data_IF_736149461291
#
_entry.id   IF_736149461291
#
_cell.length_a   1.000
_cell.length_b   1.000
_cell.length_c   1.000
_cell.angle_alpha   90.00
_cell.angle_beta   90.00
_cell.angle_gamma   90.00
#
_symmetry.space_group_name_H-M   'P 1'
#
loop_
_entity.id
_entity.type
_entity.pdbx_description
1 polymer ?
#
# COMPACT_ATOMS: atom_id res chain seq x y z
N UNK A 1 -7.84 -28.51 -10.59
CA UNK A 1 -9.44 -28.16 -10.47
C UNK A 1 -9.58 -26.94 -11.34
N UNK A 2 -10.92 -27.03 -11.89
CA UNK A 2 -11.46 -26.19 -12.87
C UNK A 2 -11.13 -24.46 -12.25
N UNK A 3 -9.94 -24.29 -12.97
CA UNK A 3 -9.50 -22.77 -12.22
C UNK A 3 -10.72 -21.59 -12.51
N UNK A 4 -11.38 -21.26 -11.97
CA UNK A 4 -12.46 -19.78 -12.05
C UNK A 4 -11.32 -19.39 -13.01
N UNK A 5 -11.76 -18.99 -14.13
CA UNK A 5 -10.78 -17.30 -14.66
C UNK A 5 -11.11 -16.07 -14.08
N UNK A 6 -9.95 -15.81 -13.10
CA UNK A 6 -10.20 -14.59 -12.49
C UNK A 6 -10.82 -13.31 -13.75
N UNK A 7 -11.47 -12.84 -13.00
CA UNK A 7 -11.97 -11.28 -14.31
C UNK A 7 -10.55 -10.19 -13.65
N UNK A 8 -10.64 -9.47 -14.42
CA UNK A 8 -9.12 -8.64 -14.47
C UNK A 8 -9.66 -7.05 -13.89
N UNK A 9 -10.85 -6.44 -13.98
CA UNK A 9 -11.34 -5.58 -12.72
C UNK A 9 -12.94 -5.50 -12.72
N UNK A 10 -12.98 -4.95 -12.01
CA UNK A 10 -14.78 -4.54 -11.64
C UNK A 10 -15.14 -3.36 -12.58
N UNK A 11 -14.19 -2.19 -12.73
CA UNK A 11 -14.44 -1.21 -14.04
C UNK A 11 -15.10 -1.86 -15.40
N UNK A 12 -13.63 -3.09 -15.70
CA UNK A 12 -14.28 -3.70 -17.12
C UNK A 12 -16.07 -4.00 -17.01
N UNK A 13 -16.20 -4.77 -15.96
CA UNK A 13 -17.34 -5.67 -16.11
C UNK A 13 -18.79 -4.34 -15.70
N UNK A 14 -18.17 -3.18 -15.04
CA UNK A 14 -19.40 -1.96 -15.25
C UNK A 14 -19.62 -1.43 -16.24
N UNK A 15 -18.62 -0.80 -16.83
CA UNK A 15 -18.14 -0.28 -18.41
C UNK A 15 -18.69 -1.17 -19.37
N UNK A 16 -18.88 -2.74 -19.17
CA UNK A 16 -19.18 -3.56 -20.71
C UNK A 16 -20.59 -3.21 -20.37
N UNK A 17 -21.38 -3.35 -19.24
CA UNK A 17 -22.50 -3.75 -18.63
C UNK A 17 -23.44 -2.87 -18.54
N UNK A 18 -22.79 -1.37 -17.73
CA UNK A 18 -23.81 -0.43 -17.49
C UNK A 18 -23.77 0.90 -18.73
N UNK A 19 -24.49 1.97 -18.78
CA UNK A 19 -23.85 3.02 -19.81
C UNK A 19 -25.10 4.35 -19.15
N UNK A 20 -24.63 5.56 -19.87
CA UNK A 20 -25.58 6.13 -20.20
C UNK A 20 -26.28 6.46 -18.09
N UNK A 21 -27.23 7.24 -17.98
CA UNK A 21 -27.34 7.91 -16.62
C UNK A 21 -27.13 6.58 -15.36
N UNK A 22 -27.66 5.61 -15.89
CA UNK A 22 -27.30 4.47 -14.28
C UNK A 22 -25.48 4.36 -14.42
N UNK A 23 -25.17 3.62 -15.55
CA UNK A 23 -23.89 3.80 -14.97
C UNK A 23 -23.04 4.89 -14.11
N UNK A 24 -23.26 6.42 -14.40
CA UNK A 24 -23.02 7.56 -13.73
C UNK A 24 -23.33 7.31 -11.85
N UNK A 25 -24.96 7.13 -12.22
CA UNK A 25 -25.39 7.20 -10.24
C UNK A 25 -24.46 5.52 -10.12
N UNK A 26 -24.09 4.50 -10.26
CA UNK A 26 -23.53 3.90 -9.57
C UNK A 26 -22.41 4.01 -9.51
N UNK A 27 -21.20 4.77 -10.19
CA UNK A 27 -20.21 4.73 -10.14
C UNK A 27 -20.32 6.10 -9.30
N UNK A 28 -21.17 7.50 -9.24
CA UNK A 28 -20.99 8.10 -7.74
C UNK A 28 -21.21 7.51 -6.56
N UNK A 29 -21.54 6.33 -6.17
CA UNK A 29 -21.87 5.72 -5.48
C UNK A 29 -20.71 5.18 -5.20
N UNK A 30 -20.17 4.27 -5.92
CA UNK A 30 -19.31 3.24 -5.01
C UNK A 30 -17.55 4.18 -5.51
N UNK A 31 -18.18 5.10 -5.99
CA UNK A 31 -16.46 5.72 -6.19
C UNK A 31 -16.29 7.09 -5.41
N UNK A 32 -17.53 7.84 -5.52
CA UNK A 32 -17.59 8.97 -5.33
C UNK A 32 -17.03 10.11 -6.22
N UNK A 33 -16.62 11.57 -6.22
CA UNK A 33 -16.88 12.46 -7.10
C UNK A 33 -16.07 11.76 -8.38
N UNK A 34 -16.45 12.01 -9.53
CA UNK A 34 -15.67 11.60 -10.82
C UNK A 34 -14.35 12.46 -10.65
N UNK A 35 -13.13 10.93 -11.16
CA UNK A 35 -12.01 11.64 -11.08
C UNK A 35 -11.60 11.67 -12.76
N UNK A 36 -10.41 12.49 -13.49
CA UNK A 36 -10.20 12.76 -14.74
C UNK A 36 -9.12 11.61 -15.11
N UNK A 37 -8.98 11.16 -16.29
CA UNK A 37 -8.40 10.58 -16.94
C UNK A 37 -7.29 11.14 -17.40
N UNK A 38 -5.46 11.18 -17.12
CA UNK A 38 -4.84 11.48 -17.24
C UNK A 38 -4.02 11.40 -18.75
N UNK A 39 -3.39 12.25 -19.88
CA UNK A 39 -2.98 11.79 -20.72
C UNK A 39 -1.45 10.47 -20.17
N UNK A 40 -1.07 9.37 -20.87
CA UNK A 40 -0.38 8.95 -20.48
C UNK A 40 0.41 8.88 -21.82
N UNK A 41 1.92 9.50 -21.97
CA UNK A 41 3.23 9.61 -22.89
C UNK A 41 2.92 8.45 -23.37
N UNK A 42 3.39 8.29 -24.78
CA UNK A 42 3.06 7.24 -25.68
C UNK A 42 4.71 6.36 -25.57
N UNK A 43 5.52 7.13 -24.95
CA UNK A 43 7.36 6.59 -24.29
C UNK A 43 6.87 5.70 -23.20
N UNK A 44 6.00 6.34 -22.14
CA UNK A 44 5.68 5.46 -20.63
C UNK A 44 5.03 4.41 -20.92
N UNK A 45 3.59 4.18 -22.47
CA UNK A 45 3.08 3.37 -22.70
C UNK A 45 4.16 2.41 -23.03
N UNK A 46 5.25 2.61 -24.16
CA UNK A 46 5.89 1.58 -24.82
C UNK A 46 6.74 0.96 -23.32
N UNK A 47 7.09 1.30 -22.40
CA UNK A 47 7.19 0.91 -21.19
C UNK A 47 6.55 0.02 -20.50
N UNK A 48 5.39 0.19 -20.57
CA UNK A 48 4.71 -0.50 -19.86
C UNK A 48 4.23 -2.28 -20.78
N UNK A 49 3.65 -1.50 -22.18
CA UNK A 49 3.45 -2.63 -23.00
C UNK A 49 5.12 -3.74 -23.33
N UNK A 50 6.22 -2.93 -23.36
CA UNK A 50 7.57 -3.87 -23.43
C UNK A 50 7.77 -4.72 -22.51
N UNK A 51 7.39 -4.32 -21.16
CA UNK A 51 7.71 -5.15 -19.71
C UNK A 51 6.43 -6.02 -19.23
N UNK A 52 5.39 -6.27 -19.69
CA UNK A 52 3.72 -6.25 -19.50
C UNK A 52 3.32 -5.85 -18.20
N UNK A 53 3.10 -4.67 -18.08
CA UNK A 53 3.01 -3.81 -16.79
C UNK A 53 1.82 -3.17 -17.99
N UNK A 54 0.23 -2.71 -17.11
CA UNK A 54 -0.44 -2.06 -17.23
C UNK A 54 -0.08 -0.54 -16.74
N UNK A 55 -0.44 0.88 -17.10
CA UNK A 55 -0.15 2.19 -17.16
C UNK A 55 -2.02 2.68 -17.11
N UNK A 56 -2.26 3.41 -15.70
CA UNK A 56 -3.18 4.22 -15.78
C UNK A 56 -3.01 4.94 -15.06
N UNK A 57 -3.88 6.39 -15.41
CA UNK A 57 -3.16 7.67 -14.96
C UNK A 57 -4.70 8.53 -14.93
N UNK A 58 -4.73 9.09 -13.29
CA UNK A 58 -5.66 9.94 -12.85
C UNK A 58 -5.44 11.08 -12.45
N UNK A 59 -6.43 12.14 -12.62
CA UNK A 59 -6.59 13.40 -11.20
C UNK A 59 -7.64 13.46 -10.84
N UNK A 60 -7.27 13.52 -9.19
CA UNK A 60 -8.46 14.10 -8.26
C UNK A 60 -8.85 15.65 -8.11
N UNK A 61 -10.10 16.13 -8.73
CA UNK A 61 -9.97 17.38 -9.24
C UNK A 61 -10.54 18.15 -7.50
N UNK A 62 -9.67 18.90 -7.03
CA UNK A 62 -9.62 19.82 -5.89
C UNK A 62 -9.79 21.37 -6.21
N UNK A 63 -10.90 21.58 -5.37
CA UNK A 63 -11.16 23.64 -5.44
C UNK A 63 -9.61 24.45 -5.36
N UNK A 64 -9.78 25.43 -5.93
CA UNK A 64 -8.79 26.42 -5.94
C UNK A 64 -9.17 27.18 -4.54
N UNK A 65 -8.02 27.85 -4.18
CA UNK A 65 -7.99 28.99 -3.03
C UNK A 65 -6.96 30.47 -3.14
N UNK A 66 -7.93 31.53 -2.73
CA UNK A 66 -7.79 32.27 -2.71
C UNK A 66 -6.39 33.10 -2.24
N UNK A 67 -5.67 32.37 -1.07
CA UNK A 67 -4.55 32.65 -0.43
C UNK A 67 -3.85 31.42 -0.42
N UNK A 68 -3.64 30.41 -0.88
CA UNK A 68 -2.32 28.94 -0.85
C UNK A 68 -2.74 28.88 -2.70
N UNK A 69 -1.36 29.02 -2.97
CA UNK A 69 -1.24 27.90 -4.26
C UNK A 69 -1.48 26.49 -4.43
N UNK A 70 -2.04 25.89 -5.43
CA UNK A 70 -2.02 24.27 -5.63
C UNK A 70 -0.63 23.65 -5.12
N UNK A 71 -0.96 23.06 -4.04
CA UNK A 71 0.46 21.58 -4.08
C UNK A 71 0.01 20.48 -4.94
N UNK A 72 0.41 20.89 -5.97
CA UNK A 72 0.44 19.33 -6.86
C UNK A 72 1.33 18.42 -6.40
N UNK A 73 0.98 16.96 -6.28
CA UNK A 73 1.73 15.82 -6.40
C UNK A 73 1.14 14.68 -6.57
N UNK A 74 2.22 14.23 -7.71
CA UNK A 74 1.61 13.09 -8.44
C UNK A 74 2.34 11.44 -8.08
N UNK A 75 1.57 11.05 -7.36
CA UNK A 75 1.35 9.67 -6.67
C UNK A 75 1.83 8.29 -7.57
N UNK A 76 3.15 7.66 -7.18
CA UNK A 76 2.62 6.36 -8.15
C UNK A 76 2.62 5.35 -7.32
N UNK A 77 1.73 4.62 -7.56
CA UNK A 77 1.48 3.04 -7.09
C UNK A 77 1.96 1.94 -8.05
N UNK A 78 2.87 1.07 -7.70
CA UNK A 78 3.22 -0.07 -8.28
C UNK A 78 2.58 -1.53 -7.79
N UNK A 79 2.37 -2.50 -8.36
CA UNK A 79 1.90 -3.74 -8.34
C UNK A 79 2.35 -4.57 -8.92
N UNK A 80 2.73 -5.82 -8.33
CA UNK A 80 3.58 -7.13 -9.11
C UNK A 80 3.22 -8.11 -9.03
N UNK A 81 3.87 -9.03 -9.52
CA UNK A 81 3.33 -10.47 -9.88
C UNK A 81 5.11 -10.94 -9.57
N UNK A 82 5.30 -11.83 -9.10
CA UNK A 82 6.81 -12.81 -9.05
C UNK A 82 7.21 -12.43 -10.55
N UNK A 83 8.36 -12.15 -11.27
CA UNK A 83 9.19 -12.18 -12.53
C UNK A 83 9.63 -13.07 -12.59
N UNK A 84 9.95 -14.53 -11.56
CA UNK A 84 10.71 -15.84 -12.09
C UNK A 84 9.21 -16.87 -10.72
N UNK A 85 9.53 -17.18 -10.95
CA UNK A 85 9.30 -19.14 -9.82
C UNK A 85 9.67 -18.56 -8.82
N UNK A 86 9.18 -18.75 -7.31
CA UNK A 86 9.50 -18.72 -5.97
C UNK A 86 10.84 -19.93 -5.54
N UNK A 87 10.56 -20.46 -6.61
CA UNK A 87 11.88 -21.42 -6.33
C UNK A 87 13.39 -21.29 -6.61
N UNK A 88 13.13 -20.24 -7.20
CA UNK A 88 14.67 -19.44 -8.21
C UNK A 88 15.79 -19.28 -7.18
N UNK A 89 16.68 -19.34 -7.39
CA UNK A 89 17.79 -18.78 -6.52
C UNK A 89 17.63 -17.28 -6.18
N UNK A 90 17.94 -16.90 -4.71
CA UNK A 90 17.67 -15.51 -4.15
C UNK A 90 18.34 -14.12 -4.94
N UNK A 91 19.66 -14.75 -5.10
CA UNK A 91 19.91 -13.42 -6.04
C UNK A 91 19.23 -13.39 -7.63
N UNK A 92 19.07 -14.28 -8.22
CA UNK A 92 18.17 -14.19 -9.62
C UNK A 92 17.06 -13.69 -9.50
N UNK A 93 16.25 -13.99 -8.59
CA UNK A 93 14.91 -13.40 -8.49
C UNK A 93 15.20 -11.99 -8.09
N UNK A 94 15.71 -11.65 -7.03
CA UNK A 94 16.22 -10.36 -6.88
C UNK A 94 16.63 -9.40 -7.63
N UNK A 95 17.51 -9.72 -8.82
CA UNK A 95 18.29 -8.87 -9.97
C UNK A 95 17.01 -8.90 -11.10
N UNK A 96 15.88 -9.64 -11.02
CA UNK A 96 15.01 -9.84 -11.71
C UNK A 96 13.73 -8.54 -11.03
N UNK A 97 13.72 -8.59 -9.95
CA UNK A 97 12.82 -7.76 -9.01
C UNK A 97 13.32 -6.07 -9.45
N UNK A 98 14.82 -6.39 -9.26
CA UNK A 98 15.63 -4.68 -9.32
C UNK A 98 14.96 -4.00 -11.10
N UNK A 99 15.00 -4.94 -12.07
CA UNK A 99 14.90 -4.99 -13.75
C UNK A 99 13.62 -4.55 -13.27
N UNK A 100 12.90 -5.68 -13.04
CA UNK A 100 11.03 -4.97 -13.00
C UNK A 100 10.90 -3.41 -12.24
N UNK A 101 11.70 -3.09 -11.41
CA UNK A 101 11.63 -2.01 -10.33
C UNK A 101 11.98 -0.93 -11.14
N UNK A 102 13.30 -0.68 -11.99
CA UNK A 102 13.51 0.04 -12.38
C UNK A 102 12.86 0.64 -13.90
N UNK A 103 11.98 -0.21 -14.39
CA UNK A 103 11.21 -0.27 -15.46
C UNK A 103 10.05 0.59 -15.16
N UNK A 104 9.03 0.33 -13.61
CA UNK A 104 8.29 0.76 -13.36
C UNK A 104 8.51 2.07 -12.92
N UNK A 105 10.20 2.77 -12.37
CA UNK A 105 9.73 3.72 -11.72
C UNK A 105 10.29 4.70 -13.25
N UNK A 106 11.11 4.46 -14.35
CA UNK A 106 11.48 4.56 -14.85
C UNK A 106 9.90 5.55 -15.74
N UNK A 107 9.16 4.23 -16.25
CA UNK A 107 7.96 4.87 -16.54
C UNK A 107 7.24 5.79 -15.63
N UNK A 108 7.34 5.76 -14.32
CA UNK A 108 6.52 6.45 -13.21
C UNK A 108 7.04 7.84 -13.39
N UNK A 109 8.61 7.95 -14.00
CA UNK A 109 9.28 9.24 -13.88
C UNK A 109 8.95 9.74 -15.20
N UNK A 110 8.58 9.28 -16.27
CA UNK A 110 7.73 9.87 -17.60
C UNK A 110 6.59 10.24 -17.37
N UNK A 111 5.86 10.19 -16.04
CA UNK A 111 4.74 10.66 -15.81
C UNK A 111 4.72 11.87 -14.51
N UNK A 112 5.54 12.24 -14.66
CA UNK A 112 6.16 13.42 -13.41
C UNK A 112 5.94 12.80 -12.29
N UNK A 113 5.87 11.97 -11.41
CA UNK A 113 5.47 11.55 -10.76
C UNK A 113 6.39 11.46 -9.59
N UNK A 114 6.24 12.54 -8.11
CA UNK A 114 6.64 12.98 -7.20
C UNK A 114 6.88 11.75 -5.87
N UNK A 115 5.95 10.71 -5.86
CA UNK A 115 6.29 9.79 -4.84
C UNK A 115 5.84 8.79 -5.36
N UNK A 116 6.71 7.70 -5.02
CA UNK A 116 6.68 6.19 -5.53
C UNK A 116 6.91 5.58 -4.83
N UNK A 117 5.44 4.30 -4.53
CA UNK A 117 5.79 3.56 -3.99
C UNK A 117 5.12 1.99 -3.71
N UNK A 118 6.50 1.19 -4.04
CA UNK A 118 5.96 -0.62 -3.79
C UNK A 118 5.38 -1.19 -2.92
N UNK A 119 4.62 -2.27 -3.35
CA UNK A 119 4.28 -3.23 -2.64
C UNK A 119 4.77 -3.43 -1.61
N UNK A 120 3.84 -4.73 -0.75
CA UNK A 120 5.00 -5.08 0.57
C UNK A 120 5.56 -6.17 0.36
N UNK A 121 7.03 -6.43 1.13
CA UNK A 121 7.46 -7.12 0.80
C UNK A 121 8.00 -7.22 -0.68
N UNK A 122 8.30 -6.35 -1.57
CA UNK A 122 8.08 -6.10 -3.09
C UNK A 122 10.02 -6.76 -3.50
N UNK A 123 10.82 -6.84 -2.96
CA UNK A 123 11.82 -7.76 -3.17
C UNK A 123 11.82 -9.46 -3.31
N UNK A 124 10.82 -9.82 -2.70
CA UNK A 124 10.86 -11.27 -2.46
C UNK A 124 9.31 -11.57 -2.79
N UNK A 125 9.47 -13.24 -2.95
CA UNK A 125 8.30 -14.24 -2.23
C UNK A 125 7.74 -13.91 -1.26
N UNK A 126 6.53 -13.81 -1.08
CA UNK A 126 5.86 -13.32 0.23
C UNK A 126 5.50 -15.08 0.97
N UNK A 127 6.96 -15.76 1.09
CA UNK A 127 7.02 -17.12 1.55
C UNK A 127 6.50 -17.19 3.11
N UNK A 128 5.83 -15.97 3.79
CA UNK A 128 5.52 -16.21 5.24
C UNK A 128 4.65 -17.37 5.51
N UNK A 129 3.97 -18.02 4.30
CA UNK A 129 3.37 -18.96 4.71
C UNK A 129 3.19 -20.03 5.01
N UNK A 130 4.87 -20.39 4.18
CA UNK A 130 5.95 -21.73 4.75
C UNK A 130 6.18 -21.96 5.84
N UNK A 131 6.35 -20.93 6.99
CA UNK A 131 7.03 -20.84 8.30
C UNK A 131 8.42 -21.31 8.14
N UNK A 132 9.12 -21.90 6.53
CA UNK A 132 10.63 -22.17 6.92
C UNK A 132 11.26 -21.12 6.77
N UNK A 133 12.33 -20.63 7.87
CA UNK A 133 13.24 -19.86 7.67
C UNK A 133 14.59 -19.82 6.85
N UNK A 134 14.84 -21.26 6.31
CA UNK A 134 15.84 -20.89 5.05
C UNK A 134 15.29 -21.75 3.82
N UNK A 135 15.47 -20.82 2.89
CA UNK A 135 16.66 -19.61 2.56
C UNK A 135 15.68 -18.20 3.01
N UNK A 136 14.19 -18.19 3.18
CA UNK A 136 13.67 -16.98 3.17
C UNK A 136 13.74 -15.95 3.96
N UNK A 137 14.84 -16.12 5.14
CA UNK A 137 15.36 -15.03 5.75
C UNK A 137 16.25 -14.55 5.01
N UNK A 138 16.99 -15.22 4.35
CA UNK A 138 18.61 -14.33 3.69
C UNK A 138 17.94 -13.12 2.57
N UNK A 139 16.40 -12.67 2.43
CA UNK A 139 16.07 -12.11 1.76
C UNK A 139 16.26 -10.31 2.64
N UNK A 140 16.35 -11.14 4.18
CA UNK A 140 16.46 -9.40 5.09
C UNK A 140 17.80 -8.87 4.51
N UNK A 141 17.59 -7.87 4.95
CA UNK A 141 18.43 -6.66 4.17
C UNK A 141 18.68 -5.36 5.18
N UNK A 142 19.66 -5.30 5.60
CA UNK A 142 20.02 -3.66 6.23
C UNK A 142 18.86 -2.63 5.50
N UNK A 143 18.29 -1.94 6.84
CA UNK A 143 16.99 -0.79 5.91
C UNK A 143 17.92 0.35 5.39
N UNK A 144 19.11 0.94 5.61
CA UNK A 144 19.60 2.29 5.50
C UNK A 144 21.15 1.46 4.36
N UNK A 145 21.56 0.33 4.44
CA UNK A 145 22.93 0.00 4.19
C UNK A 145 22.51 -1.09 2.71
N UNK A 146 20.99 -1.76 3.16
CA UNK A 146 21.33 -2.98 2.41
C UNK A 146 20.62 -2.59 0.24
N UNK A 147 21.36 -3.41 -0.35
CA UNK A 147 21.34 -3.28 -1.97
C UNK A 147 20.05 -2.85 -2.60
N UNK A 148 19.26 -3.48 -2.05
CA UNK A 148 17.68 -2.78 -2.12
C UNK A 148 17.61 -1.38 -1.66
N UNK A 149 18.08 -0.29 -0.66
CA UNK A 149 18.04 0.94 -0.55
C UNK A 149 18.88 1.45 -1.20
N UNK A 150 20.26 1.10 -1.64
CA UNK A 150 21.38 1.31 -2.29
C UNK A 150 20.91 1.97 -3.77
N UNK A 151 20.32 0.59 -4.59
CA UNK A 151 19.32 0.87 -5.74
C UNK A 151 18.71 1.76 -5.77
N UNK A 152 17.92 2.09 -4.84
CA UNK A 152 16.51 2.97 -5.04
C UNK A 152 17.20 4.14 -4.44
N UNK A 153 18.07 4.49 -4.09
CA UNK A 153 19.02 5.91 -3.64
C UNK A 153 19.86 6.17 -5.00
N UNK A 154 19.74 5.61 -5.84
CA UNK A 154 20.44 5.99 -7.44
C UNK A 154 19.03 6.77 -8.17
N UNK A 155 17.85 5.57 -7.93
CA UNK A 155 17.08 5.76 -8.95
C UNK A 155 15.78 7.18 -8.41
N UNK A 156 15.99 7.13 -6.89
CA UNK A 156 15.24 8.51 -6.53
C UNK A 156 16.01 9.84 -6.80
N UNK A 157 16.96 9.95 -6.62
CA UNK A 157 18.31 10.90 -7.35
C UNK A 157 18.31 11.38 -8.61
N UNK A 158 18.16 10.34 -9.04
CA UNK A 158 17.90 10.32 -11.03
C UNK A 158 16.82 11.15 -11.38
N UNK A 159 15.94 10.52 -10.97
CA UNK A 159 14.14 10.71 -11.00
C UNK A 159 13.51 11.92 -10.49
N UNK A 160 14.49 12.74 -9.06
CA UNK A 160 13.90 13.65 -8.13
C UNK A 160 12.80 13.51 -7.67
N UNK A 161 12.94 12.04 -7.35
CA UNK A 161 11.54 11.73 -6.82
C UNK A 161 11.71 10.35 -5.05
N UNK A 162 10.60 10.85 -4.73
CA UNK A 162 10.61 9.96 -3.17
C UNK A 162 10.09 8.72 -3.45
N UNK A 163 10.79 7.68 -2.83
CA UNK A 163 10.64 6.25 -2.86
C UNK A 163 10.35 5.61 -1.73
N UNK A 164 9.20 4.69 -1.65
CA UNK A 164 8.83 4.43 -0.36
C UNK A 164 8.84 2.42 -1.00
N UNK A 165 10.06 2.28 -0.19
CA UNK A 165 10.57 1.03 -0.42
C UNK A 165 10.04 -0.45 0.90
N UNK A 166 9.43 -1.37 1.13
CA UNK A 166 8.91 -2.12 1.96
C UNK A 166 9.89 -3.30 1.95
N UNK A 167 10.24 -3.56 2.64
CA UNK A 167 11.37 -4.53 3.09
C UNK A 167 11.15 -5.59 3.83
N UNK A 168 12.47 -6.34 3.96
CA UNK A 168 12.34 -7.54 5.20
C UNK A 168 13.68 -7.31 5.51
N UNK A 169 13.55 -6.33 6.95
CA UNK A 169 14.69 -5.75 7.32
C UNK A 169 15.54 -6.92 8.13
N UNK A 170 17.17 -6.65 8.02
CA UNK A 170 17.40 -7.43 9.55
C UNK A 170 18.17 -6.40 9.68
N UNK A 171 18.17 -6.01 11.18
CA UNK A 171 18.36 -5.27 12.22
C UNK A 171 19.98 -5.32 12.85
N UNK A 172 20.90 -5.23 11.93
CA UNK A 172 22.68 -5.91 12.40
C UNK A 172 22.93 -5.28 13.89
N UNK A 173 22.62 -3.84 14.28
CA UNK A 173 22.17 -3.24 15.15
C UNK A 173 22.30 -3.55 16.33
N UNK A 174 20.76 -4.81 16.20
CA UNK A 174 19.75 -5.27 17.41
C UNK A 174 19.89 -6.56 17.27
N UNK A 175 21.16 -7.20 17.08
CA UNK A 175 21.32 -8.84 17.45
C UNK A 175 20.84 -9.77 15.69
N UNK A 176 20.31 -9.30 14.99
CA UNK A 176 20.31 -9.61 13.51
C UNK A 176 18.78 -9.33 13.42
N UNK A 177 17.51 -9.05 14.23
CA UNK A 177 16.51 -9.18 14.86
C UNK A 177 15.90 -8.42 12.90
N UNK A 178 15.00 -9.69 12.83
CA UNK A 178 13.98 -9.65 11.47
C UNK A 178 13.00 -8.77 12.03
N UNK A 179 12.74 -7.63 10.79
CA UNK A 179 12.23 -6.63 10.86
C UNK A 179 10.51 -6.64 9.52
N UNK A 180 9.35 -6.67 9.52
CA UNK A 180 8.83 -5.63 8.03
C UNK A 180 8.83 -4.19 8.15
N UNK A 181 9.60 -3.71 6.98
CA UNK A 181 9.94 -2.52 7.55
C UNK A 181 9.34 -1.59 6.37
N UNK A 182 9.17 -0.38 5.93
CA UNK A 182 9.11 0.58 4.71
C UNK A 182 10.38 1.64 5.48
N UNK A 183 10.86 1.61 4.54
CA UNK A 183 11.92 2.61 4.02
C UNK A 183 11.61 3.92 3.21
N UNK A 184 11.97 4.95 3.48
CA UNK A 184 11.79 6.31 3.06
C UNK A 184 12.87 7.11 2.28
N UNK A 185 13.04 6.61 0.61
CA UNK A 185 14.60 7.48 0.47
C UNK A 185 13.49 8.48 -0.07
N UNK A 186 14.33 9.95 -0.44
CA UNK A 186 13.98 11.36 -0.48
C UNK A 186 14.73 11.75 -1.60
N UNK A 187 13.87 12.28 -2.61
CA UNK A 187 14.28 12.85 -4.33
C UNK A 187 15.57 13.18 -4.13
N UNK A 188 16.76 13.66 -3.39
CA UNK A 188 18.16 14.17 -3.70
C UNK A 188 18.68 12.42 -3.58
N UNK A 189 18.13 11.43 -3.26
CA UNK A 189 18.83 9.82 -3.25
C UNK A 189 19.07 9.70 -1.70
N UNK A 190 18.74 10.32 -0.60
CA UNK A 190 19.18 9.86 0.71
C UNK A 190 18.26 9.72 1.63
N UNK A 191 18.52 8.53 2.36
CA UNK A 191 17.94 7.41 3.40
C UNK A 191 17.35 8.77 4.70
N UNK A 192 15.90 8.59 4.32
CA UNK A 192 15.24 10.03 5.43
C UNK A 192 14.88 9.21 7.17
N UNK A 193 14.23 7.67 6.35
CA UNK A 193 14.13 6.77 7.55
C UNK A 193 13.49 5.36 7.11
N UNK A 194 13.06 4.80 8.34
CA UNK A 194 11.96 3.67 8.24
C UNK A 194 11.14 3.79 9.16
N UNK A 195 10.08 3.00 8.46
CA UNK A 195 9.14 2.64 9.78
C UNK A 195 8.69 1.22 9.48
N UNK A 196 8.80 0.88 11.17
CA UNK A 196 8.19 -1.15 11.10
C UNK A 196 7.13 -1.16 11.25
N UNK A 197 6.49 -2.11 10.89
CA UNK A 197 4.94 -2.82 11.01
C UNK A 197 4.57 -3.02 11.99
N UNK A 198 3.42 -1.76 12.75
CA UNK A 198 2.92 -1.90 13.61
C UNK A 198 2.03 -3.04 14.16
N UNK A 199 1.14 -3.54 13.38
CA UNK A 199 0.18 -4.86 13.99
C UNK A 199 0.81 -6.00 12.75
N UNK A 200 1.12 -7.12 13.53
CA UNK A 200 1.53 -8.55 12.89
C UNK A 200 0.10 -9.18 12.79
N UNK A 201 -0.02 -9.91 11.32
CA UNK A 201 -0.76 -10.92 11.45
C UNK A 201 -0.46 -12.39 11.94
N UNK A 202 -1.69 -12.67 12.12
CA UNK A 202 -1.26 -14.75 12.85
C UNK A 202 -2.60 -15.43 12.14
N UNK A 203 -2.92 -14.85 10.90
CA UNK A 203 -4.26 -15.54 10.20
C UNK A 203 -4.29 -16.42 9.06
N UNK A 204 -4.61 -17.87 9.07
CA UNK A 204 -4.56 -18.37 8.18
C UNK A 204 -2.68 -18.67 7.58
N UNK A 205 -2.70 -18.31 6.12
CA UNK A 205 -1.48 -18.54 5.72
C UNK A 205 -0.51 -17.10 6.17
N UNK A 206 -0.76 -16.14 6.53
CA UNK A 206 -0.20 -14.85 7.16
C UNK A 206 0.48 -15.33 8.47
N UNK A 207 1.65 -16.08 8.67
CA UNK A 207 2.00 -16.83 9.64
C UNK A 207 3.13 -15.35 9.68
N UNK A 208 3.11 -14.10 9.65
CA UNK A 208 4.25 -13.29 9.90
C UNK A 208 4.71 -13.32 11.15
N UNK A 209 3.99 -13.01 12.19
CA UNK A 209 4.67 -13.33 13.74
C UNK A 209 5.27 -14.41 13.84
N UNK A 210 5.75 -15.68 12.92
CA UNK A 210 6.81 -16.03 13.13
C UNK A 210 8.13 -15.87 12.55
N UNK A 211 7.80 -14.59 12.00
CA UNK A 211 9.14 -13.59 11.09
C UNK A 211 9.97 -13.14 12.01
N UNK A 212 9.31 -11.91 12.60
CA UNK A 212 9.36 -10.32 12.87
C UNK A 212 8.03 -10.26 14.32
N UNK A 213 8.93 -9.33 15.27
CA UNK A 213 7.70 -8.71 16.34
C UNK A 213 6.85 -7.39 15.83
N UNK A 214 5.80 -7.43 16.80
CA UNK A 214 5.09 -5.46 16.53
C UNK A 214 6.23 -4.80 16.37
N UNK A 215 6.02 -3.48 15.45
CA UNK A 215 6.92 -2.22 15.40
C UNK A 215 7.17 -1.82 16.44
N UNK A 216 8.48 -0.80 16.53
CA UNK A 216 8.86 -0.18 17.73
C UNK A 216 8.96 1.21 17.10
N UNK A 217 8.43 2.06 16.02
CA UNK A 217 8.69 3.02 15.38
C UNK A 217 7.91 4.11 16.01
N UNK A 218 6.49 3.37 16.17
CA UNK A 218 5.44 4.34 16.62
C UNK A 218 4.65 4.82 14.98
N UNK A 219 4.22 5.87 14.75
CA UNK A 219 3.70 6.20 14.04
C UNK A 219 4.24 7.30 12.79
N UNK A 220 5.37 7.64 12.39
CA UNK A 220 6.32 8.57 12.12
C UNK A 220 5.21 8.94 10.68
N UNK A 221 5.91 10.43 10.57
CA UNK A 221 5.09 10.91 9.34
C UNK A 221 6.77 11.67 9.03
N UNK A 222 6.62 11.57 7.83
CA UNK A 222 8.26 12.10 7.04
C UNK A 222 7.86 13.08 6.13
N UNK A 223 8.78 14.01 6.39
CA UNK A 223 8.26 15.23 5.59
C UNK A 223 8.97 15.97 4.59
N UNK A 224 8.31 15.66 3.12
CA UNK A 224 9.36 15.83 2.42
C UNK A 224 8.62 17.12 1.51
N UNK A 225 9.69 17.49 0.22
CA UNK A 225 9.41 18.50 -0.20
C UNK A 225 8.09 18.06 -1.09
N UNK A 226 7.41 17.15 -1.17
CA UNK A 226 6.23 16.53 -1.76
C UNK A 226 5.37 16.84 -1.08
N UNK A 227 5.58 16.92 -0.08
CA UNK A 227 4.52 16.63 1.48
C UNK A 227 4.82 15.42 2.16
N UNK A 228 3.51 15.61 3.43
CA UNK A 228 3.78 14.75 4.54
C UNK A 228 3.35 13.15 4.61
N UNK A 229 4.35 12.35 4.52
CA UNK A 229 4.09 10.89 3.77
C UNK A 229 3.64 10.02 5.22
N UNK A 230 3.18 9.14 5.53
CA UNK A 230 3.33 8.31 5.91
C UNK A 230 3.13 6.61 5.51
N UNK A 231 3.36 5.29 6.36
CA UNK A 231 3.18 4.25 5.93
C UNK A 231 2.29 3.37 6.72
N UNK A 232 1.46 2.88 6.56
CA UNK A 232 0.26 2.10 7.02
C UNK A 232 0.85 0.68 6.78
N UNK A 233 1.59 -0.21 7.08
CA UNK A 233 1.76 -1.60 6.53
C UNK A 233 0.87 -2.73 6.20
N UNK A 234 0.42 -2.94 5.71
CA UNK A 234 -0.60 -4.48 5.09
C UNK A 234 -1.65 -4.43 6.22
N UNK A 235 -0.95 -5.51 7.32
CA UNK A 235 -2.52 -5.88 8.31
C UNK A 235 -2.81 -4.45 9.37
N UNK A 236 -1.80 -3.38 9.51
CA UNK A 236 -2.29 -2.51 9.91
C UNK A 236 -3.63 -1.19 9.08
N UNK A 237 -3.72 -2.04 7.80
CA UNK A 237 -5.16 -1.81 7.63
C UNK A 237 -6.59 -1.81 8.47
N UNK A 238 -6.30 -2.71 9.08
CA UNK A 238 -7.80 -3.45 10.16
C UNK A 238 -7.55 -2.51 11.25
N UNK A 239 -6.87 -1.89 11.26
CA UNK A 239 -6.84 -0.83 12.82
C UNK A 239 -6.79 0.33 12.28
N UNK A 240 -8.28 1.21 12.68
CA UNK A 240 -9.07 2.42 12.63
C UNK A 240 -7.58 2.87 13.42
N UNK A 241 -7.36 2.70 14.77
CA UNK A 241 -6.21 3.55 15.49
C UNK A 241 -4.79 3.83 14.73
N UNK A 242 -4.10 2.74 13.84
CA UNK A 242 -3.42 2.99 13.70
C UNK A 242 -3.55 4.03 12.78
N UNK A 243 -4.34 3.81 11.33
CA UNK A 243 -4.61 5.32 10.53
C UNK A 243 -4.67 6.66 11.07
N UNK A 244 -5.51 6.99 12.60
CA UNK A 244 -5.50 7.61 13.59
C UNK A 244 -4.23 8.37 14.01
N UNK A 245 -3.24 7.29 14.41
CA UNK A 245 -1.79 7.83 14.79
C UNK A 245 -1.29 8.28 13.55
N UNK A 246 -1.11 8.18 12.48
CA UNK A 246 -0.27 8.80 11.29
C UNK A 246 -1.33 10.10 10.86
N UNK A 247 -2.57 10.00 10.88
CA UNK A 247 -3.54 11.67 11.16
C UNK A 247 -3.20 12.50 11.75
N UNK A 248 -2.93 12.25 13.19
CA UNK A 248 -2.57 13.05 14.69
C UNK A 248 -1.16 13.51 14.53
N UNK A 249 -0.48 12.93 13.51
CA UNK A 249 1.32 12.98 13.30
C UNK A 249 0.62 14.24 11.96
N UNK A 250 -0.14 14.52 11.33
CA UNK A 250 -0.30 15.16 10.81
C UNK A 250 0.12 14.85 9.20
N UNK A 251 -0.09 13.38 8.77
CA UNK A 251 0.08 12.85 7.67
C UNK A 251 -0.95 13.70 6.36
N UNK A 252 -0.92 13.88 5.29
CA UNK A 252 -1.18 13.77 3.93
C UNK A 252 -1.55 13.02 3.09
N UNK A 253 -0.70 12.04 2.97
CA UNK A 253 -0.49 10.91 2.13
C UNK A 253 0.02 10.09 3.16
N UNK A 254 -1.26 8.81 3.21
CA UNK A 254 -0.59 7.34 3.57
C UNK A 254 -0.56 6.28 3.21
N UNK A 255 0.56 5.66 2.74
CA UNK A 255 0.82 4.56 1.78
C UNK A 255 0.30 3.27 2.73
N UNK A 256 -0.42 2.63 2.06
CA UNK A 256 -0.67 0.83 2.84
C UNK A 256 -0.44 -0.12 1.59
N UNK A 257 0.85 -0.64 1.51
CA UNK A 257 1.77 -1.65 0.99
C UNK A 257 1.00 -2.99 1.66
N UNK A 258 0.87 -3.69 0.84
CA UNK A 258 -0.05 -5.17 1.08
C UNK A 258 0.31 -6.16 0.36
N UNK A 259 0.52 -7.33 0.99
CA UNK A 259 0.31 -8.62 0.50
C UNK A 259 -1.14 -9.21 1.12
N UNK A 260 -2.02 -9.45 0.06
CA UNK A 260 -3.44 -10.27 0.79
C UNK A 260 -3.82 -10.69 -0.04
N UNK A 261 -4.87 -11.96 0.61
CA UNK A 261 -5.53 -13.07 -0.77
C UNK A 261 -6.58 -13.45 -0.52
N UNK A 262 -7.92 -14.04 -1.48
CA UNK A 262 -8.75 -14.46 -0.92
C UNK A 262 -10.06 -14.01 -0.41
N UNK A 263 -11.59 -14.26 -0.64
CA UNK A 263 -12.41 -14.12 -0.72
C UNK A 263 -12.74 -13.31 0.25
N UNK A 264 -11.81 -13.93 1.77
CA UNK A 264 -12.32 -12.91 2.65
C UNK A 264 -11.69 -12.10 2.97
N UNK A 265 -10.96 -11.57 2.40
CA UNK A 265 -9.82 -10.50 2.74
C UNK A 265 -10.54 -9.81 1.47
N UNK A 266 -11.12 -9.77 0.27
CA UNK A 266 -10.91 -8.91 -1.03
C UNK A 266 -12.22 -7.86 -0.53
N UNK A 267 -13.50 -8.46 -0.19
CA UNK A 267 -14.92 -7.03 0.36
C UNK A 267 -14.29 -5.98 1.09
N UNK A 268 -12.80 -6.57 2.06
CA UNK A 268 -12.37 -5.36 2.80
C UNK A 268 -11.47 -4.26 1.97
N UNK A 269 -11.30 -4.66 0.85
CA UNK A 269 -9.97 -3.69 0.44
C UNK A 269 -10.33 -2.25 -0.38
N UNK A 270 -11.73 -2.32 -0.82
CA UNK A 270 -12.58 -1.32 -0.91
C UNK A 270 -13.06 -0.54 0.13
N UNK A 271 -12.80 -1.06 1.39
CA UNK A 271 -13.85 -0.17 1.92
C UNK A 271 -12.44 0.75 3.69
N UNK A 272 -11.55 -0.46 4.04
CA UNK A 272 -10.93 0.30 4.67
C UNK A 272 -9.44 0.98 4.50
N UNK A 273 -8.89 1.39 3.63
CA UNK A 273 -8.18 2.51 3.30
C UNK A 273 -8.95 3.94 2.83
N UNK A 274 -10.04 3.43 2.19
CA UNK A 274 -11.02 4.61 1.91
C UNK A 274 -11.80 4.75 2.85
N UNK A 275 -12.17 4.13 4.21
CA UNK A 275 -12.54 5.05 5.64
C UNK A 275 -11.78 5.66 5.78
N UNK A 276 -10.20 5.16 6.34
CA UNK A 276 -9.37 5.66 6.57
C UNK A 276 -9.17 7.39 6.09
N UNK A 277 -9.31 7.12 4.89
CA UNK A 277 -8.90 8.93 4.08
C UNK A 277 -9.98 9.82 4.60
N UNK A 278 -11.22 9.07 4.30
CA UNK A 278 -12.39 9.84 4.73
C UNK A 278 -12.22 10.33 6.35
N UNK A 279 -12.19 9.24 6.89
CA UNK A 279 -11.89 9.54 8.76
C UNK A 279 -10.98 10.29 9.07
N UNK A 280 -9.86 10.60 8.70
CA UNK A 280 -8.84 11.37 9.24
C UNK A 280 -8.44 12.76 8.27
N UNK A 281 -8.98 13.16 6.69
CA UNK A 281 -9.03 14.16 6.20
C UNK A 281 -7.92 14.19 5.25
N UNK A 282 -6.95 12.88 4.99
CA UNK A 282 -5.82 13.02 4.13
C UNK A 282 -6.18 11.60 2.90
N UNK A 283 -5.16 11.53 2.17
CA UNK A 283 -5.16 10.84 0.92
C UNK A 283 -4.45 9.61 1.47
N UNK A 284 -5.04 8.22 0.87
CA UNK A 284 -4.76 6.91 1.16
C UNK A 284 -3.95 5.70 -0.21
N UNK A 285 -2.89 5.22 -0.12
CA UNK A 285 -2.80 5.03 -0.92
C UNK A 285 -2.56 3.47 -1.38
N UNK A 286 -3.75 2.09 -1.11
CA UNK A 286 -3.69 0.77 -0.97
C UNK A 286 -2.92 0.26 -2.31
N UNK A 287 -2.33 -0.36 -2.03
CA UNK A 287 -1.07 -1.17 -3.18
C UNK A 287 -0.98 -2.57 -2.60
N UNK A 288 -1.64 -3.58 -3.79
CA UNK A 288 -1.52 -4.85 -3.01
C UNK A 288 -0.77 -5.78 -4.64
N UNK A 289 -0.48 -6.89 -3.92
CA UNK A 289 0.82 -7.85 -4.75
C UNK A 289 -0.52 -8.54 -5.63
N UNK A 290 -0.19 -9.28 -6.97
CA UNK A 290 -0.81 -9.72 -7.81
C UNK A 290 -0.29 -10.78 -8.34
N UNK A 291 -0.81 -11.73 -8.57
CA UNK A 291 0.17 -13.69 -8.99
C UNK A 291 -0.66 -14.84 -8.14
N UNK A 292 0.14 -15.49 -8.47
CA UNK A 292 0.00 -16.61 -7.50
C UNK A 292 1.21 -17.55 -7.25
N UNK A 293 1.49 -17.74 -5.92
CA UNK A 293 2.87 -17.86 -5.61
C UNK A 293 2.82 -19.36 -5.39
N UNK A 294 4.00 -20.33 -5.79
CA UNK A 294 3.80 -21.32 -5.80
C UNK A 294 5.28 -21.90 -5.06
N UNK A 295 5.19 -22.78 -3.53
CA UNK A 295 6.52 -22.82 -3.30
C UNK A 295 6.91 -24.70 -3.39
N UNK A 296 8.39 -24.67 -3.01
CA UNK A 296 9.02 -26.39 -3.41
C UNK A 296 7.48 -26.65 -2.26
N UNK A 297 8.05 -27.16 -0.94
CA UNK A 297 7.09 -27.62 0.02
C UNK A 297 5.78 -27.07 0.14
N UNK A 298 5.13 -27.92 0.17
CA UNK A 298 4.23 -28.18 1.01
C UNK A 298 3.84 -27.77 2.42
N UNK A 299 2.79 -26.59 2.59
CA UNK A 299 2.01 -26.04 3.98
C UNK A 299 0.78 -26.41 4.08
N UNK A 300 0.12 -25.61 5.00
CA UNK A 300 -1.35 -25.94 5.54
C UNK A 300 -1.74 -24.43 6.00
N UNK A 301 -3.25 -23.83 5.95
CA UNK A 301 -3.49 -22.43 6.05
C UNK A 301 -4.37 -23.01 6.97
N UNK A 302 -3.90 -24.00 8.21
CA UNK A 302 -4.77 -24.20 9.57
C UNK A 302 -6.05 -23.89 9.28
N UNK A 303 -6.83 -24.56 7.88
CA UNK A 303 -8.23 -24.63 7.69
C UNK A 303 -9.03 -25.80 7.74
N UNK A 304 -8.11 -26.87 8.01
CA UNK A 304 -8.19 -28.53 7.72
C UNK A 304 -8.41 -28.79 6.87
N UNK A 305 -8.03 -28.01 5.76
CA UNK A 305 -7.90 -28.43 3.86
C UNK A 305 -6.44 -29.29 4.29
N UNK A 306 -6.34 -30.28 2.86
CA UNK A 306 -4.98 -30.91 2.66
C UNK A 306 -3.63 -30.00 2.24
N UNK A 307 -2.89 -30.42 2.64
CA UNK A 307 -1.38 -29.40 2.46
C UNK A 307 -1.26 -29.18 0.99
N UNK A 308 -0.79 -28.06 0.44
CA UNK A 308 -0.52 -27.53 -0.73
C UNK A 308 0.79 -26.73 -0.72
N UNK A 309 0.66 -26.09 -2.23
CA UNK A 309 2.43 -25.44 -2.39
C UNK A 309 1.86 -24.05 -2.92
N UNK A 310 0.33 -23.43 -3.31
CA UNK A 310 0.33 -22.29 -4.08
C UNK A 310 -0.38 -21.56 -2.72
N UNK A 311 0.06 -20.14 -2.37
CA UNK A 311 -0.43 -19.25 -1.22
C UNK A 311 -1.82 -18.65 -1.85
N UNK A 312 -2.41 -18.96 -2.67
CA UNK A 312 -3.24 -18.30 -3.34
C UNK A 312 -3.38 -17.06 -4.23
N UNK A 313 -4.48 -16.50 -4.89
CA UNK A 313 -4.47 -15.24 -6.08
C UNK A 313 -4.57 -14.22 -5.11
N UNK A 314 -3.14 -13.23 -5.10
CA UNK A 314 -2.95 -11.67 -4.72
C UNK A 314 -3.58 -10.92 -5.83
N UNK A 315 -4.72 -10.55 -5.24
CA UNK A 315 -5.91 -9.77 -6.15
C UNK A 315 -5.58 -8.33 -6.97
N UNK A 316 -4.39 -7.41 -6.76
CA UNK A 316 -3.93 -6.40 -6.97
C UNK A 316 -5.02 -4.99 -6.23
N UNK A 317 -5.45 -4.68 -7.30
CA UNK A 317 -6.90 -3.59 -7.43
C UNK A 317 -6.49 -2.53 -6.53
N UNK A 318 -4.96 -2.17 -6.77
CA UNK A 318 -4.63 -1.24 -5.95
C UNK A 318 -5.00 0.27 -6.59
N UNK A 319 -5.30 1.68 -5.81
CA UNK A 319 -6.18 2.09 -5.84
C UNK A 319 -5.77 3.83 -5.09
N UNK A 320 -6.33 4.70 -5.07
CA UNK A 320 -5.67 5.42 -4.67
C UNK A 320 -7.35 6.50 -3.67
N UNK A 321 -7.56 6.89 -2.56
CA UNK A 321 -8.50 7.38 -1.96
C UNK A 321 -8.50 9.03 -1.62
N UNK A 322 -9.11 9.88 -1.82
CA UNK A 322 -9.25 11.00 -1.35
C UNK A 322 -9.90 11.55 0.20
N UNK A 323 -9.15 12.74 1.01
CA UNK A 323 -10.26 12.90 1.75
C UNK A 323 -11.93 13.19 1.63
N UNK A 324 -12.16 13.86 0.39
CA UNK A 324 -13.47 14.41 0.18
C UNK A 324 -14.73 12.82 -0.29
N UNK A 325 -13.88 11.08 0.27
CA UNK A 325 -14.36 10.38 -0.12
C UNK A 325 -14.52 10.08 -1.17
N UNK A 326 -13.96 10.44 -2.77
CA UNK A 326 -13.34 10.26 -3.68
C UNK A 326 -12.74 9.12 -3.76
N UNK A 327 -12.20 8.11 -4.93
CA UNK A 327 -11.21 7.16 -4.75
C UNK A 327 -11.04 7.09 -6.60
N UNK A 328 -9.63 6.93 -6.74
CA UNK A 328 -9.63 6.50 -8.24
C UNK A 328 -10.18 4.48 -8.52
N UNK A 329 -10.74 4.39 -9.59
CA UNK A 329 -10.26 2.79 -10.00
C UNK A 329 -9.40 1.82 -9.91
N UNK A 330 -9.65 0.52 -9.89
CA UNK A 330 -8.27 -0.16 -9.05
C UNK A 330 -7.60 -0.46 -10.58
N UNK A 331 -6.24 -0.79 -10.15
CA UNK A 331 -5.80 -1.18 -11.13
C UNK A 331 -6.25 -2.71 -11.54
N UNK A 332 -5.63 -3.67 -11.98
CA UNK A 332 -5.94 -5.25 -12.26
C UNK A 332 -5.69 -5.56 -11.28
N UNK A 333 -6.80 -6.96 -11.39
CA UNK A 333 -6.33 -8.24 -10.02
C UNK A 333 -5.52 -9.60 -10.68
N UNK A 334 -4.74 -9.40 -11.95
CA UNK A 334 -3.96 -10.02 -12.54
C UNK A 334 -3.12 -9.75 -13.20
N UNK A 335 -2.96 -8.33 -13.30
CA UNK A 335 -2.13 -7.60 -14.43
C UNK A 335 -0.44 -6.53 -13.34
N UNK A 336 0.55 -7.23 -13.68
CA UNK A 336 1.46 -5.79 -13.31
C UNK A 336 0.82 -4.15 -13.68
N UNK A 337 0.84 -3.50 -12.92
CA UNK A 337 0.61 -2.44 -12.86
C UNK A 337 1.11 -1.09 -12.51
N UNK A 338 1.11 0.35 -13.17
CA UNK A 338 1.57 1.35 -12.53
C UNK A 338 0.08 1.65 -12.38
N UNK A 339 -0.46 2.74 -11.24
CA UNK A 339 -1.05 3.60 -11.07
C UNK A 339 -0.50 5.30 -10.54
N UNK A 340 -1.11 5.90 -11.52
CA UNK A 340 -0.10 7.64 -11.17
C UNK A 340 -1.49 8.44 -11.14
N UNK A 341 -1.81 9.01 -9.69
CA UNK A 341 -3.00 9.52 -9.32
C UNK A 341 -1.78 11.58 -9.14
N UNK A 342 -2.52 12.26 -9.76
CA UNK A 342 -2.53 13.38 -9.99
C UNK A 342 -3.14 14.09 -8.60
N UNK A 343 -2.91 14.89 -7.41
CA UNK A 343 -3.31 15.23 -6.27
C UNK A 343 -3.26 16.61 -5.99
N UNK A 344 -4.26 17.70 -5.17
CA UNK A 344 -3.68 18.59 -4.91
C UNK A 344 -3.90 18.43 -3.12
N UNK A 345 -2.53 18.52 -2.62
CA UNK A 345 -2.56 18.46 -1.14
C UNK A 345 -3.45 19.29 -0.14
N UNK A 346 -3.42 20.63 -0.49
CA UNK A 346 -4.61 21.69 -0.25
C UNK A 346 -6.20 20.72 0.36
N UNK A 347 -6.29 19.87 -0.78
CA UNK A 347 -7.73 19.33 -0.41
C UNK A 347 -7.86 18.84 0.95
N UNK A 348 -6.81 18.21 1.87
CA UNK A 348 -6.61 17.75 2.93
C UNK A 348 -7.48 18.98 4.05
N UNK A 349 -6.90 20.36 3.96
CA UNK A 349 -7.51 21.28 4.57
C UNK A 349 -8.97 21.76 4.80
N UNK A 350 -8.89 21.40 3.10
CA UNK A 350 -10.27 22.14 2.89
C UNK A 350 -11.78 20.87 3.24
N UNK A 351 -11.63 19.67 3.25
CA UNK A 351 -12.32 18.35 3.65
C UNK A 351 -12.06 18.85 5.36
N UNK A 352 -10.86 19.05 5.78
CA UNK A 352 -11.17 19.08 7.80
C UNK A 352 -11.84 20.21 8.21
N UNK A 353 -11.93 21.30 7.30
CA UNK A 353 -12.67 22.81 7.20
C UNK A 353 -14.26 22.37 7.47
N UNK A 354 -14.28 21.66 6.17
CA UNK A 354 -15.83 21.45 5.70
C UNK A 354 -16.86 20.37 6.29
N UNK A 355 -16.01 19.17 6.98
CA UNK A 355 -16.65 18.51 7.86
C UNK A 355 -16.18 18.39 9.12
N UNK A 356 -15.38 18.86 9.80
CA UNK A 356 -15.24 19.53 11.02
C UNK A 356 -14.83 17.94 11.53
N UNK A 357 -14.66 17.16 10.99
CA UNK A 357 -14.02 15.62 11.48
C UNK A 357 -13.30 15.82 13.01
N UNK A 358 -11.89 16.57 12.57
CA UNK A 358 -10.60 16.91 13.07
C UNK A 358 -11.38 17.69 14.71
N UNK A 359 -12.19 18.67 14.37
CA UNK A 359 -12.69 19.65 15.13
C UNK A 359 -13.62 18.63 16.59
N UNK A 360 -14.12 17.61 15.95
CA UNK A 360 -14.88 16.90 16.84
C UNK A 360 -14.75 15.72 17.45
N UNK A 361 -13.41 15.29 17.30
CA UNK A 361 -12.48 13.93 17.71
C UNK A 361 -12.67 13.75 19.09
N UNK A 362 -12.57 14.37 20.13
CA UNK A 362 -13.21 14.25 21.29
C UNK A 362 -11.55 13.38 21.84
N UNK A 363 -10.43 13.75 21.51
CA UNK A 363 -9.41 12.80 21.57
C UNK A 363 -9.14 13.04 22.61
N UNK A 364 -9.42 13.66 23.94
CA UNK A 364 -9.73 13.80 25.36
C UNK A 364 -10.20 13.03 25.69
N UNK A 365 -11.12 12.17 25.15
CA UNK A 365 -12.25 11.82 25.65
C UNK A 365 -11.95 10.28 25.38
N UNK A 366 -11.11 9.90 24.33
CA UNK A 366 -10.56 8.52 24.03
C UNK A 366 -9.55 8.60 25.33
N UNK A 367 -8.36 9.22 25.07
CA UNK A 367 -7.67 9.63 25.80
C UNK A 367 -7.32 9.03 27.27
N UNK A 368 -8.88 9.45 27.91
CA UNK A 368 -9.44 9.08 29.43
C UNK A 368 -9.85 7.57 29.44
N UNK A 369 -10.29 6.81 28.11
CA UNK A 369 -11.11 5.75 27.65
C UNK A 369 -9.93 4.69 28.00
N UNK A 370 -9.24 5.08 26.73
CA UNK A 370 -8.22 3.53 26.68
C UNK A 370 -7.33 3.08 27.33
N UNK A 371 -6.99 3.66 28.43
CA UNK A 371 -6.08 3.51 29.58
C UNK A 371 -7.13 2.45 30.50
N UNK A 372 -8.29 3.10 31.04
CA UNK A 372 -8.90 2.01 31.72
C UNK A 372 -9.20 0.84 30.93
N UNK A 373 -9.71 1.11 29.58
CA UNK A 373 -10.04 -0.52 28.93
C UNK A 373 -8.48 -1.39 29.22
N UNK A 374 -7.64 -0.99 29.20
CA UNK A 374 -6.03 -1.41 29.27
C UNK A 374 -6.24 -1.96 31.09
N UNK A 375 -6.74 -1.94 32.05
CA UNK A 375 -6.63 -2.03 33.11
C UNK A 375 -6.84 -4.16 33.64
N UNK A 376 -6.18 -4.40 34.17
CA UNK A 376 -6.80 -6.04 34.32
C UNK A 376 -8.16 -5.96 35.39
N UNK A 377 -8.74 -5.19 35.72
CA UNK A 377 -10.05 -5.26 36.55
C UNK A 377 -10.89 -4.76 35.74
N UNK A 378 -10.66 -3.87 34.73
CA UNK A 378 -11.48 -2.28 33.87
C UNK A 378 -13.32 -3.56 33.76
N UNK A 379 -14.51 -2.93 34.31
CA UNK A 379 -15.28 -3.12 34.08
C UNK A 379 -16.29 -2.37 32.93
N UNK A 380 -16.72 -3.74 31.64
CA UNK A 380 -16.95 -2.71 30.89
C UNK A 380 -18.27 -1.74 31.43
N UNK A 381 -18.74 -0.37 30.45
CA UNK A 381 -19.72 0.48 30.82
C UNK A 381 -21.32 -0.36 30.69
N UNK A 382 -21.84 -1.18 31.38
CA UNK A 382 -22.70 -1.78 31.17
C UNK A 382 -23.81 -1.23 31.82
N UNK A 383 -24.86 -1.17 31.36
CA UNK A 383 -26.45 -0.91 31.97
C UNK A 383 -26.99 -1.80 32.08
N UNK A 384 -27.01 -2.33 33.37
CA UNK A 384 -28.48 -3.23 33.75
C UNK A 384 -29.74 -3.42 33.95
N UNK A 385 -30.57 -3.42 33.91
CA UNK A 385 -32.10 -3.58 34.63
C UNK A 385 -31.89 -3.44 36.29
#
# INVERSE_FOLDING_TARGET
MSGTKEFDSIEEILDRNLQGEEYEKVRQILYGRSVVGLVIPPTAENVGRKNNFEIKAYAIPCPEEQLRSPRFVRIGLFQNELPLPATSRIQDMKDAMFKMAKEAVDAAAQLDTNVFCFQEAWHMPFAFCTREKYPWCEYAESAQHGPTTKFLQELAKQHNMVIISPILERDETHSDTIWNSAVVIDNHGDYLGKHRKNHIPRVGDFNESTYYFEGNTGHPVFDTEFGKIAINICYGRHHPLNWLGFGLNGAEIVFNPSATVGALSEPLWGIEARNAAIANGYFTCAINRVGTEVFEHEFTSGNGKPAHKDFGHFYGSSYVAAPNGSRTPGLSRTKNGLLVTAIDLNMCRQVKDHWGFQMTQRLDMYAELLPKVLEQDFKPQLVKK
#
